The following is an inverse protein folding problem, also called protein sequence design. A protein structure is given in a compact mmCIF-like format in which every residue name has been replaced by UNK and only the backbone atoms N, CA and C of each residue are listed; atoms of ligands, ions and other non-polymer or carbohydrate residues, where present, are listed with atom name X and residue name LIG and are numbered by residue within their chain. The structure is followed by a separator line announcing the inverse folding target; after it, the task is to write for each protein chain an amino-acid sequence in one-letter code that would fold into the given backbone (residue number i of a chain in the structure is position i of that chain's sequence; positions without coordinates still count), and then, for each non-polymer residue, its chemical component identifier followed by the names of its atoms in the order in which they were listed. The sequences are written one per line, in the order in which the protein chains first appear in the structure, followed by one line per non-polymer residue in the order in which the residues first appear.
data_IF_431585722138
#
_entry.id   IF_431585722138
#
_cell.length_a   1.000
_cell.length_b   1.000
_cell.length_c   1.000
_cell.angle_alpha   90.00
_cell.angle_beta   90.00
_cell.angle_gamma   90.00
#
_symmetry.space_group_name_H-M   'P 1'
#
loop_
_entity.id
_entity.type
_entity.pdbx_description
1 polymer ?
#
# COMPACT_ATOMS: atom_id res chain seq x y z
N UNK A 1 4.05 8.57 25.76
CA UNK A 1 4.96 7.69 25.03
C UNK A 1 5.29 7.98 23.64
N UNK A 2 6.06 7.16 23.38
CA UNK A 2 6.29 7.02 21.62
C UNK A 2 6.52 5.99 21.22
N UNK A 3 6.26 5.77 19.92
CA UNK A 3 6.75 4.74 19.55
C UNK A 3 7.66 4.98 18.20
N UNK A 4 9.03 4.38 18.38
CA UNK A 4 9.68 4.20 17.40
C UNK A 4 9.74 3.71 16.10
N UNK A 5 9.68 4.36 15.11
CA UNK A 5 9.44 3.86 13.19
C UNK A 5 11.00 3.13 13.12
N UNK A 6 11.51 2.28 12.99
CA UNK A 6 12.48 1.30 12.36
C UNK A 6 12.26 0.94 11.11
N UNK A 7 12.66 1.35 10.46
CA UNK A 7 13.44 1.46 8.94
C UNK A 7 14.53 -0.58 8.97
N UNK A 8 14.06 -1.32 8.41
CA UNK A 8 14.63 -2.49 8.28
C UNK A 8 15.26 -3.03 7.04
N UNK A 9 16.02 -3.39 6.87
CA UNK A 9 15.91 -4.33 5.04
C UNK A 9 16.33 -5.43 5.84
N UNK A 10 16.59 -6.50 6.21
CA UNK A 10 16.99 -7.63 7.26
C UNK A 10 15.96 -7.99 7.98
N UNK A 11 16.46 -9.14 8.73
CA UNK A 11 16.36 -9.73 9.96
C UNK A 11 17.15 -9.09 11.24
N UNK A 12 16.07 -8.65 12.28
CA UNK A 12 16.90 -7.89 13.34
C UNK A 12 16.39 -8.22 14.29
N UNK A 13 17.19 -8.76 15.64
CA UNK A 13 17.13 -8.77 17.13
C UNK A 13 16.12 -7.42 17.01
N UNK A 14 15.23 -6.92 18.38
CA UNK A 14 14.65 -5.90 18.56
C UNK A 14 14.72 -6.61 20.23
N UNK A 15 15.26 -6.29 21.16
CA UNK A 15 15.11 -6.16 22.66
C UNK A 15 14.05 -6.12 23.34
N UNK A 16 12.61 -7.12 24.27
CA UNK A 16 11.80 -8.03 24.17
C UNK A 16 11.21 -6.61 24.99
N UNK A 17 11.85 -5.64 25.38
CA UNK A 17 11.71 -4.59 26.09
C UNK A 17 10.97 -3.10 25.77
N UNK A 18 11.41 -3.65 24.06
CA UNK A 18 11.09 -2.60 23.19
C UNK A 18 10.14 -2.56 22.42
N UNK A 19 9.42 -4.36 22.11
CA UNK A 19 8.50 -4.96 21.11
C UNK A 19 7.09 -3.96 21.23
N UNK A 20 6.71 -3.75 22.10
CA UNK A 20 5.41 -2.63 22.63
C UNK A 20 5.74 -1.16 22.07
N UNK A 21 7.41 -0.42 22.00
CA UNK A 21 7.09 0.32 21.38
C UNK A 21 8.08 0.92 20.09
N UNK A 22 8.25 -0.09 19.13
CA UNK A 22 8.65 -0.48 18.25
C UNK A 22 7.79 -0.49 17.11
N UNK A 23 7.81 0.23 15.96
CA UNK A 23 7.28 -0.35 14.50
C UNK A 23 7.98 -0.45 13.70
N UNK A 24 7.99 -1.85 13.20
CA UNK A 24 9.46 -2.05 11.67
C UNK A 24 8.65 -1.74 11.09
N UNK A 25 9.20 -0.88 9.56
CA UNK A 25 9.44 -0.61 8.10
C UNK A 25 9.82 -1.34 7.63
N UNK A 26 9.51 -2.23 7.18
CA UNK A 26 10.08 -3.53 5.92
C UNK A 26 10.50 -2.66 4.64
N UNK A 27 11.88 -2.34 4.35
CA UNK A 27 12.74 -1.50 3.09
C UNK A 27 13.18 -2.08 1.97
N UNK A 28 12.40 -2.36 0.72
CA UNK A 28 12.82 -3.25 -0.28
C UNK A 28 14.06 -2.47 -0.89
N UNK A 29 15.25 -2.85 -0.74
CA UNK A 29 16.58 -2.84 -1.70
C UNK A 29 16.56 -2.53 -3.00
N UNK A 30 15.70 -3.64 -3.85
CA UNK A 30 15.66 -4.45 -5.27
C UNK A 30 16.61 -5.71 -4.89
N UNK A 31 17.42 -6.11 -3.81
CA UNK A 31 18.08 -7.27 -3.85
C UNK A 31 17.87 -8.25 -2.69
N UNK A 32 16.68 -7.81 -1.66
CA UNK A 32 16.17 -8.81 -0.47
C UNK A 32 14.60 -9.19 -1.23
N UNK A 33 14.73 -9.52 -2.08
CA UNK A 33 14.05 -10.52 -1.98
C UNK A 33 13.35 -11.59 -1.09
N UNK A 34 13.93 -12.38 -0.83
CA UNK A 34 14.00 -13.61 0.44
C UNK A 34 13.15 -12.46 1.68
N UNK A 35 14.01 -11.82 2.09
CA UNK A 35 13.52 -11.00 3.26
C UNK A 35 11.88 -10.12 3.02
N UNK A 36 11.78 -9.97 1.94
CA UNK A 36 10.72 -9.39 1.21
C UNK A 36 9.56 -10.53 1.26
N UNK A 37 9.88 -11.86 0.68
CA UNK A 37 8.86 -12.97 0.83
C UNK A 37 8.67 -13.90 1.99
N UNK A 38 10.02 -13.58 2.72
CA UNK A 38 9.40 -13.92 4.35
C UNK A 38 8.20 -13.18 4.79
N UNK A 39 8.53 -12.24 5.11
CA UNK A 39 8.49 -10.95 6.11
C UNK A 39 7.05 -10.22 5.77
N UNK A 40 6.89 -9.66 3.93
CA UNK A 40 5.89 -9.17 3.60
C UNK A 40 4.71 -9.72 3.09
N UNK A 41 5.26 -10.90 2.34
CA UNK A 41 4.38 -11.79 1.41
C UNK A 41 3.10 -12.39 2.38
N UNK A 42 1.86 -12.27 1.75
CA UNK A 42 0.89 -12.68 2.51
C UNK A 42 0.46 -14.57 2.10
N UNK A 43 0.31 -15.32 2.74
CA UNK A 43 0.15 -16.74 2.20
C UNK A 43 -1.82 -16.64 2.07
N UNK A 44 -2.22 -17.85 2.03
CA UNK A 44 -3.77 -18.32 2.45
C UNK A 44 -4.29 -18.61 3.53
N UNK A 45 -3.15 -18.69 4.61
CA UNK A 45 -3.75 -18.71 5.97
C UNK A 45 -4.07 -17.17 6.68
N UNK A 46 -2.81 -16.46 6.23
CA UNK A 46 -3.23 -15.46 6.46
C UNK A 46 -4.74 -14.44 5.97
N UNK A 47 -5.02 -15.37 4.79
CA UNK A 47 -6.04 -14.30 4.45
C UNK A 47 -7.23 -15.01 5.12
N UNK A 48 -7.46 -16.40 5.18
CA UNK A 48 -8.31 -16.74 5.66
C UNK A 48 -8.46 -16.33 7.50
N UNK A 49 -7.35 -15.80 7.76
CA UNK A 49 -7.37 -14.80 9.43
C UNK A 49 -7.94 -13.82 9.51
N UNK A 50 -8.03 -13.28 8.39
CA UNK A 50 -8.32 -11.38 8.18
C UNK A 50 -9.29 -11.27 8.90
N UNK A 51 -9.60 -10.35 9.77
CA UNK A 51 -11.06 -9.94 9.86
C UNK A 51 -11.46 -8.73 9.70
N UNK A 52 -12.11 -8.68 8.32
CA UNK A 52 -12.54 -7.53 7.46
C UNK A 52 -14.14 -7.93 7.80
N UNK A 53 -14.70 -6.32 8.18
CA UNK A 53 -16.28 -6.44 7.58
C UNK A 53 -16.35 -6.04 6.58
N UNK A 54 -17.89 -6.24 6.45
CA UNK A 54 -18.34 -6.37 5.09
C UNK A 54 -18.40 -5.07 4.60
N UNK A 55 -17.90 -3.44 5.27
CA UNK A 55 -17.63 -2.20 4.84
C UNK A 55 -16.31 -2.28 4.45
N UNK A 56 -15.71 -2.67 4.69
CA UNK A 56 -13.84 -3.09 4.19
C UNK A 56 -13.74 -3.49 2.81
N UNK A 57 -14.85 -5.29 3.03
CA UNK A 57 -14.62 -5.67 1.78
C UNK A 57 -15.09 -4.95 0.57
N UNK A 58 -15.99 -4.43 0.72
CA UNK A 58 -17.10 -3.35 0.20
C UNK A 58 -15.97 -2.00 -0.41
N UNK A 59 -15.02 -1.32 0.40
CA UNK A 59 -14.45 -0.46 -0.50
C UNK A 59 -13.59 -0.97 -0.74
N UNK A 60 -12.73 -2.30 -0.47
CA UNK A 60 -11.92 -2.68 -1.13
C UNK A 60 -12.10 -3.21 -2.67
N UNK A 61 -13.63 -3.52 -2.88
CA UNK A 61 -14.13 -3.72 -4.16
C UNK A 61 -14.01 -1.99 -5.20
N UNK A 62 -14.21 -1.31 -4.41
CA UNK A 62 -14.32 -0.43 -5.46
C UNK A 62 -13.17 0.55 -5.18
N UNK A 63 -12.36 0.75 -4.43
CA UNK A 63 -10.90 1.70 -3.88
C UNK A 63 -10.21 1.10 -3.70
N UNK A 64 -8.41 1.49 -3.83
CA UNK A 64 -7.36 1.28 -3.15
C UNK A 64 -7.51 2.04 -1.51
N UNK A 65 -8.14 0.95 -0.85
CA UNK A 65 -8.00 2.14 0.64
C UNK A 65 -6.42 2.50 1.30
N UNK A 66 -5.38 1.73 1.01
CA UNK A 66 -4.14 2.21 1.10
C UNK A 66 -3.57 4.07 0.38
N UNK A 67 -4.19 3.86 -0.51
CA UNK A 67 -3.95 5.44 -1.27
C UNK A 67 -5.39 6.25 -1.44
N UNK A 68 -6.38 5.87 -1.23
CA UNK A 68 -7.78 6.91 -1.28
C UNK A 68 -7.32 7.78 -0.24
N UNK A 69 -7.59 8.72 -0.81
CA UNK A 69 -8.07 10.06 0.28
C UNK A 69 -6.27 11.02 0.39
N UNK A 70 -5.19 10.07 -0.02
CA UNK A 70 -4.02 10.49 0.41
C UNK A 70 -3.40 11.51 -0.59
N UNK A 71 -2.60 12.56 0.35
CA UNK A 71 -2.16 13.42 -1.08
C UNK A 71 -0.83 13.62 -0.21
N UNK A 72 0.45 13.69 -0.91
CA UNK A 72 1.86 14.17 -0.37
C UNK A 72 1.82 15.45 -0.91
N UNK A 73 2.16 16.70 -0.09
CA UNK A 73 2.58 18.19 -0.53
C UNK A 73 4.50 18.08 -0.32
N UNK A 74 5.04 18.07 -1.29
CA UNK A 74 6.64 17.83 -0.89
C UNK A 74 6.57 19.43 -1.25
N UNK A 75 7.82 19.98 -0.01
CA UNK A 75 8.50 20.73 -0.13
C UNK A 75 8.79 22.27 -0.99
N UNK A 76 8.85 21.61 -2.40
CA UNK A 76 8.58 22.41 -3.75
C UNK A 76 7.23 22.93 -3.57
N UNK A 77 6.19 22.52 -3.27
CA UNK A 77 4.99 23.03 -3.42
C UNK A 77 4.33 21.68 -4.11
N UNK A 78 4.80 20.81 -4.92
CA UNK A 78 4.29 19.70 -5.84
C UNK A 78 3.45 19.24 -5.04
N UNK A 79 2.57 18.21 -5.51
CA UNK A 79 1.10 17.11 -4.89
C UNK A 79 1.48 16.69 -5.30
N UNK A 80 2.22 15.48 -4.69
CA UNK A 80 1.60 13.98 -5.18
C UNK A 80 0.40 13.19 -4.83
N UNK A 81 -0.01 11.92 -5.48
CA UNK A 81 -0.86 10.62 -4.66
C UNK A 81 0.43 9.90 -3.92
N UNK A 82 1.55 9.31 -4.41
CA UNK A 82 2.85 8.56 -4.52
C UNK A 82 4.20 8.97 -4.73
N UNK A 83 5.44 8.95 -4.34
CA UNK A 83 6.68 8.75 -5.19
C UNK A 83 6.37 8.17 -6.58
N UNK A 84 5.80 7.00 -6.37
CA UNK A 84 6.08 6.29 -6.98
C UNK A 84 5.50 6.48 -8.77
N UNK A 85 4.86 7.71 -8.08
CA UNK A 85 4.08 7.95 -10.21
C UNK A 85 4.85 9.42 -10.16
N UNK A 86 4.04 9.88 -11.53
CA UNK A 86 4.20 11.62 -11.85
C UNK A 86 3.77 12.20 -10.72
N UNK A 87 3.80 13.84 -10.78
CA UNK A 87 2.86 14.78 -10.19
C UNK A 87 1.78 15.02 -10.34
N UNK A 88 0.88 15.13 -9.38
CA UNK A 88 -0.47 15.29 -9.94
C UNK A 88 -0.85 17.20 -9.85
N UNK A 89 -0.20 17.89 -9.20
CA UNK A 89 -0.14 19.58 -8.88
C UNK A 89 0.57 20.06 -8.40
N UNK A 90 0.16 21.65 -7.62
CA UNK A 90 1.33 21.93 -7.21
C UNK A 90 -0.32 22.93 -6.27
N UNK A 91 0.25 22.49 -4.86
CA UNK A 91 -0.26 23.20 -3.91
C UNK A 91 -1.19 25.01 -3.89
N UNK A 92 0.01 25.55 -4.13
CA UNK A 92 -0.45 27.21 -4.38
C UNK A 92 -1.58 26.89 -5.70
N UNK A 93 -1.93 26.31 -6.51
CA UNK A 93 -2.78 26.21 -7.55
C UNK A 93 -4.09 24.85 -7.34
N UNK A 94 -4.15 24.76 -5.57
CA UNK A 94 -4.70 23.38 -5.58
C UNK A 94 -6.25 24.02 -5.36
N UNK A 95 -7.51 23.12 -5.48
CA UNK A 95 -8.84 23.76 -5.54
C UNK A 95 -9.57 22.35 -5.37
N UNK A 96 -11.30 22.43 -4.96
CA UNK A 96 -11.86 21.37 -4.96
C UNK A 96 -12.19 20.85 -6.21
N UNK A 97 -11.61 21.20 -7.59
CA UNK A 97 -11.96 20.94 -9.03
C UNK A 97 -10.79 19.87 -8.84
N UNK A 98 -9.89 19.88 -8.60
CA UNK A 98 -8.69 18.85 -8.59
C UNK A 98 -9.10 17.69 -8.05
N UNK A 99 -9.45 17.87 -7.01
CA UNK A 99 -9.97 16.53 -6.36
C UNK A 99 -10.90 15.91 -6.58
N UNK A 100 -12.18 16.38 -7.46
CA UNK A 100 -13.35 16.34 -8.18
C UNK A 100 -12.35 15.20 -9.52
N UNK A 101 -11.25 15.62 -10.04
CA UNK A 101 -10.43 15.19 -11.32
C UNK A 101 -10.40 14.10 -10.76
N UNK A 102 -9.38 14.09 -9.53
CA UNK A 102 -8.39 12.50 -9.21
C UNK A 102 -9.79 11.87 -8.74
N UNK A 103 -11.00 12.28 -8.05
CA UNK A 103 -11.82 11.24 -8.09
C UNK A 103 -12.33 10.47 -8.89
N UNK A 104 -12.59 10.88 -9.98
CA UNK A 104 -13.19 10.66 -11.55
C UNK A 104 -11.99 9.93 -12.29
N UNK A 105 -11.12 9.99 -11.95
CA UNK A 105 -9.64 10.04 -12.93
C UNK A 105 -9.78 8.44 -12.59
N UNK A 106 -10.17 7.14 -13.45
CA UNK A 106 -9.80 5.63 -13.13
C UNK A 106 -8.43 5.11 -13.17
N UNK A 107 -7.64 6.46 -13.52
CA UNK A 107 -6.63 5.92 -14.00
C UNK A 107 -4.95 5.91 -13.02
N UNK A 108 -5.89 6.42 -12.03
CA UNK A 108 -5.16 7.05 -10.89
C UNK A 108 -4.97 5.85 -9.48
N UNK A 109 -3.98 6.07 -8.51
CA UNK A 109 -3.75 5.33 -7.62
C UNK A 109 -4.63 4.38 -6.34
N UNK A 110 -5.87 5.79 -6.37
CA UNK A 110 -7.24 5.92 -5.58
C UNK A 110 -8.08 4.57 -6.04
N UNK A 111 -7.83 4.56 -7.60
CA UNK A 111 -8.44 3.42 -8.31
C UNK A 111 -7.64 2.06 -8.44
N UNK A 112 -6.93 1.79 -7.68
CA UNK A 112 -5.87 0.60 -8.14
C UNK A 112 -6.26 -0.59 -7.43
N UNK A 113 -7.10 -0.51 -7.18
CA UNK A 113 -7.53 -2.09 -6.67
C UNK A 113 -7.39 -3.19 -7.45
N UNK A 114 -7.35 -4.99 -6.39
CA UNK A 114 -6.51 -5.89 -6.85
C UNK A 114 -7.62 -6.28 -8.25
N UNK A 115 -8.78 -6.06 -8.28
CA UNK A 115 -9.57 -6.32 -9.77
C UNK A 115 -8.96 -5.69 -10.75
N UNK A 116 -8.64 -4.55 -10.83
CA UNK A 116 -7.90 -3.70 -12.12
C UNK A 116 -6.35 -4.37 -12.57
N UNK A 117 -6.11 -5.39 -11.59
CA UNK A 117 -4.63 -6.33 -12.34
C UNK A 117 -5.02 -7.52 -12.84
N UNK A 118 -4.35 -7.99 -13.76
CA UNK A 118 -4.69 -9.35 -14.76
C UNK A 118 -3.95 -10.30 -13.74
N UNK A 119 -3.32 -10.10 -12.98
CA UNK A 119 -2.53 -11.39 -11.94
C UNK A 119 -3.84 -12.11 -10.52
N UNK A 120 -4.65 -10.70 -10.34
CA UNK A 120 -5.29 -10.48 -9.15
C UNK A 120 -7.04 -10.91 -9.76
N UNK A 121 -7.36 -10.09 -11.10
CA UNK A 121 -8.75 -10.00 -11.16
C UNK A 121 -9.99 -11.45 -11.08
N UNK A 122 -9.26 -12.34 -11.33
CA UNK A 122 -9.68 -13.81 -10.95
C UNK A 122 -9.26 -14.91 -9.92
N UNK A 123 -8.65 -13.96 -8.78
CA UNK A 123 -8.47 -14.78 -7.39
C UNK A 123 -9.39 -14.42 -6.48
N UNK A 124 -10.19 -16.04 -6.04
CA UNK A 124 -10.65 -15.50 -4.34
C UNK A 124 -10.75 -14.45 -3.77
N UNK A 125 -9.43 -14.50 -3.35
CA UNK A 125 -9.45 -13.67 -2.43
C UNK A 125 -9.33 -12.15 -2.71
N UNK A 126 -9.26 -11.87 -3.93
CA UNK A 126 -9.31 -10.08 -4.89
C UNK A 126 -9.67 -8.96 -3.82
N UNK A 127 -10.69 -9.18 -2.52
CA UNK A 127 -11.17 -8.04 -2.04
C UNK A 127 -10.83 -8.86 -0.58
N UNK A 128 -10.20 -9.60 -0.20
CA UNK A 128 -10.12 -9.93 1.41
C UNK A 128 -8.45 -9.48 1.05
N UNK A 129 -7.56 -9.28 0.17
CA UNK A 129 -5.78 -9.73 -0.01
C UNK A 129 -5.80 -7.90 0.35
N UNK A 130 -4.73 -7.50 0.90
CA UNK A 130 -4.07 -5.71 1.63
C UNK A 130 -4.45 -5.76 -0.06
N UNK A 131 -4.88 -4.28 0.54
CA UNK A 131 -4.75 -3.23 -0.49
C UNK A 131 -3.59 -2.80 -1.76
N UNK A 132 -3.46 -2.97 -2.45
CA UNK A 132 -2.16 -2.49 -3.44
C UNK A 132 -1.20 -1.41 -2.65
N UNK A 133 0.31 -1.26 -2.53
CA UNK A 133 0.75 -0.52 -1.54
C UNK A 133 2.17 -0.09 -2.44
N UNK A 134 2.85 0.78 -1.89
CA UNK A 134 3.73 1.62 -2.75
C UNK A 134 5.14 0.29 -2.76
N UNK A 135 5.44 -0.68 -1.91
CA UNK A 135 5.98 -1.39 -2.40
C UNK A 135 6.06 -2.50 -4.31
N UNK A 136 4.48 -2.79 -4.16
CA UNK A 136 4.29 -3.24 -5.72
C UNK A 136 4.37 -2.01 -6.46
N UNK A 137 3.73 -1.10 -6.11
CA UNK A 137 4.09 -0.35 -7.29
C UNK A 137 5.63 -0.10 -7.58
N UNK A 138 6.52 0.50 -7.08
CA UNK A 138 8.11 0.14 -6.47
C UNK A 138 8.66 -1.29 -7.57
N UNK A 139 8.50 -2.04 -6.98
CA UNK A 139 8.63 -3.63 -7.54
C UNK A 139 8.04 -4.45 -8.97
N UNK A 140 6.73 -3.13 -9.33
CA UNK A 140 6.19 -3.24 -10.31
C UNK A 140 5.71 -4.68 -10.48
N UNK A 141 5.15 -5.02 -9.20
CA UNK A 141 4.66 -6.46 -9.11
C UNK A 141 3.05 -6.48 -8.10
N UNK A 142 2.26 -6.49 -8.47
CA UNK A 142 0.92 -6.63 -7.54
C UNK A 142 0.30 -7.99 -6.99
N UNK A 143 1.04 -8.99 -6.54
CA UNK A 143 0.99 -9.95 -6.37
C UNK A 143 1.88 -10.44 -4.82
N UNK A 144 1.95 -9.66 -4.00
CA UNK A 144 2.91 -10.44 -3.17
C UNK A 144 2.59 -11.15 -1.80
N UNK A 145 1.74 -12.35 -2.46
CA UNK A 145 1.36 -13.44 -2.27
C UNK A 145 1.85 -14.59 -2.38
N UNK A 146 1.41 -15.68 -1.80
CA UNK A 146 2.33 -16.88 -2.68
C UNK A 146 1.58 -17.86 -3.12
N UNK A 147 -0.10 -17.12 -3.18
CA UNK A 147 -1.22 -17.74 -3.51
C UNK A 147 -1.52 -17.79 -4.83
N UNK A 148 -1.75 -19.22 -5.49
CA UNK A 148 -1.05 -18.70 -7.36
C UNK A 148 -2.93 -18.87 -8.20
#
# INVERSE_FOLDING_TARGET
DYVYHIVVEDECNIPSDLYSKVKLLPFYNGINDSFFRKNVFTDQDDMIQMKLSMRELYNKYYMNTYFFGRLIVDSDNSIYMTFNQNRVGNIDDFNIDILDKLFIENSNVWHLHRRVKPVCCSCIFQNICPPISDYELFMNRFNLCTIK
#
